data_IF_211565250384
#
_entry.id   IF_211565250384
#
_cell.length_a   1.000
_cell.length_b   1.000
_cell.length_c   1.000
_cell.angle_alpha   90.00
_cell.angle_beta   90.00
_cell.angle_gamma   90.00
#
_symmetry.space_group_name_H-M   'P 1'
#
loop_
_entity.id
_entity.type
_entity.pdbx_description
1 polymer ?
#
# COMPACT_ATOMS: atom_id res chain seq x y z
N UNK A 1 11.07 -8.23 8.76
CA UNK A 1 11.93 -7.82 9.29
C UNK A 1 12.44 -7.19 8.15
N UNK A 2 13.32 -5.54 8.40
CA UNK A 2 13.71 -5.06 7.23
C UNK A 2 15.34 -4.95 7.49
N UNK A 3 15.69 -4.44 8.59
CA UNK A 3 17.04 -4.28 9.58
C UNK A 3 16.76 -4.46 10.76
N UNK A 4 18.03 -5.38 11.12
CA UNK A 4 18.66 -5.79 12.43
C UNK A 4 19.25 -5.50 13.04
N UNK A 5 20.11 -5.07 14.24
CA UNK A 5 21.06 -4.30 14.89
C UNK A 5 21.34 -5.08 16.43
N UNK A 6 22.67 -5.32 16.88
CA UNK A 6 23.21 -5.95 17.91
C UNK A 6 24.68 -6.46 17.93
N UNK A 7 25.11 -5.73 18.95
CA UNK A 7 26.38 -6.32 20.05
C UNK A 7 27.28 -5.07 19.22
N UNK A 8 28.17 -5.03 19.55
CA UNK A 8 29.33 -4.44 19.59
C UNK A 8 30.97 -4.96 19.42
N UNK A 9 31.36 -5.44 19.65
CA UNK A 9 32.58 -6.73 20.23
C UNK A 9 31.89 -8.52 19.62
N UNK A 10 33.11 -9.25 18.83
CA UNK A 10 32.71 -10.63 19.29
C UNK A 10 32.79 -11.31 19.90
N UNK A 11 33.16 -10.90 21.87
CA UNK A 11 33.80 -11.34 22.39
C UNK A 11 32.85 -10.60 24.15
N UNK A 12 31.78 -10.24 23.59
CA UNK A 12 30.81 -9.36 24.74
C UNK A 12 29.64 -9.85 24.59
N UNK A 13 28.97 -10.22 25.66
CA UNK A 13 27.42 -10.09 25.71
C UNK A 13 26.44 -8.56 25.42
N UNK A 14 25.82 -8.62 24.28
CA UNK A 14 25.31 -7.46 23.86
C UNK A 14 24.26 -7.18 24.73
N UNK A 15 24.25 -6.04 25.56
CA UNK A 15 23.27 -5.01 26.27
C UNK A 15 21.90 -4.73 25.53
N UNK A 16 22.03 -4.52 23.88
CA UNK A 16 21.12 -3.88 23.38
C UNK A 16 21.06 -4.73 21.76
N UNK A 17 19.91 -4.85 21.37
CA UNK A 17 19.57 -5.18 19.85
C UNK A 17 18.20 -4.10 19.37
N UNK A 18 18.19 -3.91 18.31
CA UNK A 18 17.16 -2.86 17.52
C UNK A 18 16.84 -4.15 15.81
N UNK A 19 15.34 -4.01 16.17
CA UNK A 19 15.07 -4.65 14.67
C UNK A 19 13.72 -3.48 14.15
N UNK A 20 13.19 -3.03 12.83
CA UNK A 20 12.89 -2.45 12.56
C UNK A 20 11.99 -3.41 11.59
N UNK A 21 10.78 -3.21 11.54
CA UNK A 21 9.62 -4.37 11.00
C UNK A 21 8.79 -3.81 10.10
N UNK A 22 8.42 -3.80 8.79
CA UNK A 22 7.54 -3.30 7.52
C UNK A 22 7.05 -4.06 8.05
N UNK A 23 5.16 -3.93 8.23
CA UNK A 23 3.84 -4.25 8.32
C UNK A 23 3.16 -3.95 7.22
N UNK A 24 2.20 -5.05 6.73
CA UNK A 24 1.56 -5.05 5.67
C UNK A 24 -0.10 -5.32 5.79
N UNK A 25 -1.26 -4.65 5.88
CA UNK A 25 -1.90 -5.13 6.10
C UNK A 25 -3.33 -4.68 5.05
N UNK A 26 -4.38 -5.69 4.48
CA UNK A 26 -5.39 -5.48 3.62
C UNK A 26 -6.41 -4.73 4.03
N UNK A 27 -6.88 -5.05 5.21
CA UNK A 27 -7.99 -4.63 6.06
C UNK A 27 -8.09 -3.83 7.40
N UNK A 28 -8.93 -3.62 7.60
CA UNK A 28 -8.59 -2.75 9.22
C UNK A 28 -8.83 -3.96 10.13
N UNK A 29 -9.37 -5.20 10.06
CA UNK A 29 -9.20 -6.14 11.04
C UNK A 29 -7.82 -6.97 11.42
N UNK A 30 -7.10 -6.55 10.38
CA UNK A 30 -5.80 -7.17 9.97
C UNK A 30 -5.06 -6.68 10.92
N UNK A 31 -5.12 -4.88 10.91
CA UNK A 31 -4.20 -4.30 11.68
C UNK A 31 -4.65 -4.83 13.31
N UNK A 32 -5.46 -4.55 13.99
CA UNK A 32 -5.86 -5.14 14.93
C UNK A 32 -5.49 -6.35 15.51
N UNK A 33 -5.58 -7.25 14.81
CA UNK A 33 -5.27 -8.83 14.60
C UNK A 33 -3.53 -8.82 15.39
N UNK A 34 -2.93 -7.99 14.01
CA UNK A 34 -1.30 -8.07 13.93
C UNK A 34 -0.81 -7.03 15.35
N UNK A 35 -1.58 -6.32 15.78
CA UNK A 35 -0.93 -5.26 16.95
C UNK A 35 -1.24 -6.15 18.05
N UNK A 36 -2.45 -7.10 18.38
CA UNK A 36 -2.57 -8.21 19.52
C UNK A 36 -1.12 -9.15 19.24
N UNK A 37 -0.88 -9.78 18.71
CA UNK A 37 0.21 -10.60 18.13
C UNK A 37 1.25 -10.10 18.48
N UNK A 38 2.07 -8.85 17.44
CA UNK A 38 3.23 -8.60 18.20
C UNK A 38 3.01 -8.33 19.78
N UNK A 39 1.85 -7.58 20.13
CA UNK A 39 1.51 -7.72 21.83
C UNK A 39 1.68 -8.58 22.66
N UNK A 40 1.38 -9.86 22.15
CA UNK A 40 1.36 -11.18 22.77
C UNK A 40 2.88 -11.74 22.71
N UNK A 41 3.91 -11.56 21.43
CA UNK A 41 5.03 -12.23 21.50
C UNK A 41 6.52 -10.99 22.13
N UNK A 42 5.57 -9.97 22.32
CA UNK A 42 6.91 -9.16 23.81
C UNK A 42 6.44 -9.60 25.16
N UNK A 43 5.18 -9.87 25.34
CA UNK A 43 5.09 -10.88 26.29
C UNK A 43 5.89 -12.17 27.22
N UNK A 44 5.89 -12.86 26.12
CA UNK A 44 6.72 -13.73 25.76
C UNK A 44 8.37 -13.69 25.75
N UNK A 45 9.18 -13.47 26.94
CA UNK A 45 10.66 -12.71 27.13
C UNK A 45 11.04 -14.63 27.77
N UNK A 46 11.77 -14.88 27.12
CA UNK A 46 13.12 -16.11 27.39
C UNK A 46 14.04 -15.83 28.65
N UNK A 47 14.48 -14.66 28.40
CA UNK A 47 15.59 -14.11 29.11
C UNK A 47 15.17 -13.21 30.22
N UNK A 48 15.47 -13.65 31.34
CA UNK A 48 15.05 -12.47 32.54
C UNK A 48 15.50 -11.44 32.44
N UNK A 49 14.98 -10.26 33.08
CA UNK A 49 15.49 -9.06 32.74
C UNK A 49 15.66 -8.15 31.68
N UNK A 50 15.14 -9.10 30.30
CA UNK A 50 15.46 -8.08 29.45
C UNK A 50 13.78 -7.02 29.17
N UNK A 51 13.58 -6.49 28.57
CA UNK A 51 12.85 -5.01 28.46
C UNK A 51 12.76 -4.81 26.71
N UNK A 52 11.75 -4.88 26.58
CA UNK A 52 11.26 -4.77 25.01
C UNK A 52 10.43 -3.32 24.79
N UNK A 53 10.92 -2.50 24.00
CA UNK A 53 9.95 -0.67 23.84
C UNK A 53 9.65 -0.89 22.15
N UNK A 54 8.29 -0.86 22.02
CA UNK A 54 8.17 -0.72 21.10
C UNK A 54 7.98 0.77 20.27
N UNK A 55 8.18 1.09 19.33
CA UNK A 55 7.84 2.51 18.52
C UNK A 55 7.47 2.39 17.31
N UNK A 56 6.54 3.28 16.70
CA UNK A 56 6.19 3.03 15.43
C UNK A 56 4.55 3.69 15.64
N UNK A 57 3.81 3.17 14.50
CA UNK A 57 2.53 3.21 14.17
C UNK A 57 2.16 3.34 12.65
N UNK A 58 0.81 3.00 12.32
CA UNK A 58 0.12 2.96 10.71
C UNK A 58 0.34 4.42 10.38
N UNK A 59 1.15 4.28 9.44
CA UNK A 59 1.77 5.50 8.66
C UNK A 59 0.64 5.40 7.64
N UNK A 60 0.37 4.42 7.47
CA UNK A 60 -1.26 3.94 5.84
C UNK A 60 -1.73 3.66 6.21
N UNK A 61 -3.08 3.44 6.25
CA UNK A 61 -4.58 2.88 5.74
C UNK A 61 -4.42 2.12 5.13
N UNK A 62 -5.32 0.74 5.16
CA UNK A 62 -5.62 -0.38 4.11
C UNK A 62 -6.25 0.28 3.38
N UNK A 63 -5.46 0.21 1.82
CA UNK A 63 -7.24 0.82 1.00
C UNK A 63 -8.06 -0.36 0.49
N UNK A 64 -8.76 -0.53 1.33
CA UNK A 64 -9.89 -1.38 0.74
C UNK A 64 -11.27 -1.28 -0.49
N UNK A 65 -11.39 -2.14 -1.21
CA UNK A 65 -11.92 -1.79 -1.97
C UNK A 65 -13.71 -2.27 -1.36
N UNK A 66 -14.09 -0.69 -1.68
CA UNK A 66 -15.48 -1.30 -1.40
C UNK A 66 -16.50 -0.57 -2.83
N UNK A 67 -17.49 -0.90 -2.10
CA UNK A 67 -18.71 -0.43 -2.70
C UNK A 67 -18.75 1.11 -4.02
N UNK A 68 -18.25 1.64 -3.50
CA UNK A 68 -17.71 3.69 -3.63
C UNK A 68 -16.64 3.14 -5.00
N UNK A 69 -15.87 2.58 -4.35
CA UNK A 69 -14.37 1.92 -5.20
C UNK A 69 -14.93 1.22 -6.67
N UNK A 70 -15.95 0.29 -6.30
CA UNK A 70 -16.50 -0.46 -7.15
C UNK A 70 -17.57 0.15 -8.48
N UNK A 71 -18.03 1.26 -8.06
CA UNK A 71 -18.60 2.42 -8.49
C UNK A 71 -18.06 3.10 -9.88
N UNK A 72 -16.79 3.62 -8.96
CA UNK A 72 -15.56 4.57 -9.63
C UNK A 72 -14.88 3.72 -10.66
N UNK A 73 -14.52 2.50 -10.47
CA UNK A 73 -13.84 1.03 -11.37
C UNK A 73 -14.39 0.75 -12.59
N UNK A 74 -16.13 1.11 -12.52
CA UNK A 74 -16.94 0.60 -13.40
C UNK A 74 -16.90 1.55 -14.36
N UNK A 75 -17.42 2.79 -14.00
CA UNK A 75 -17.26 3.62 -14.94
C UNK A 75 -15.47 4.16 -15.57
N UNK A 76 -14.29 3.70 -14.96
CA UNK A 76 -13.08 3.65 -15.38
C UNK A 76 -13.03 2.30 -16.29
N UNK A 77 -13.52 1.56 -16.18
CA UNK A 77 -13.74 -0.01 -17.29
C UNK A 77 -14.77 0.19 -18.61
N UNK A 78 -15.43 1.22 -18.36
CA UNK A 78 -16.58 1.97 -19.90
C UNK A 78 -15.66 2.81 -20.33
N UNK A 79 -14.94 3.70 -20.00
CA UNK A 79 -14.05 4.34 -20.60
C UNK A 79 -12.89 3.75 -20.81
N UNK A 80 -12.17 3.03 -20.48
CA UNK A 80 -11.61 1.95 -20.71
C UNK A 80 -12.38 1.14 -22.11
N UNK A 81 -13.14 0.45 -22.37
CA UNK A 81 -13.82 0.44 -23.35
C UNK A 81 -14.29 1.23 -24.24
N UNK A 82 -14.49 2.27 -24.35
CA UNK A 82 -14.62 3.33 -25.07
C UNK A 82 -13.55 3.51 -26.14
N UNK A 83 -11.99 3.62 -25.39
CA UNK A 83 -10.83 3.35 -25.61
C UNK A 83 -10.30 2.18 -26.49
N UNK A 84 -10.84 1.01 -26.30
CA UNK A 84 -9.83 -0.09 -26.77
C UNK A 84 -8.71 -0.05 -25.85
N UNK A 85 -8.67 0.09 -24.65
CA UNK A 85 -8.06 -0.24 -23.44
C UNK A 85 -8.80 -1.33 -22.45
N UNK A 86 -8.39 -2.03 -22.56
CA UNK A 86 -8.66 -3.23 -21.49
C UNK A 86 -8.05 -2.70 -20.28
N UNK A 87 -9.22 -3.03 -18.76
CA UNK A 87 -8.74 -2.27 -17.26
C UNK A 87 -8.94 -3.08 -16.68
N UNK A 88 -8.18 -3.99 -16.30
CA UNK A 88 -8.26 -4.82 -14.93
C UNK A 88 -7.94 -4.16 -13.39
N UNK A 89 -8.44 -4.45 -12.47
CA UNK A 89 -8.11 -3.77 -11.08
C UNK A 89 -7.13 -5.17 -10.21
N UNK A 90 -6.41 -4.10 -9.78
CA UNK A 90 -5.44 -5.61 -9.29
C UNK A 90 -4.93 -5.23 -7.46
N UNK A 91 -4.68 -5.97 -6.58
CA UNK A 91 -4.36 -5.82 -5.56
C UNK A 91 -2.96 -5.53 -5.91
N UNK A 92 -2.38 -5.15 -5.36
CA UNK A 92 -1.15 -4.57 -5.20
C UNK A 92 -0.33 -4.41 -3.76
N UNK A 93 1.32 -5.00 -3.46
CA UNK A 93 1.98 -4.82 -2.22
C UNK A 93 1.93 -3.38 -1.70
N UNK A 94 1.99 -2.61 -2.88
CA UNK A 94 2.47 -1.01 -2.59
C UNK A 94 1.76 -0.52 -1.45
N UNK A 95 2.16 0.94 -0.66
CA UNK A 95 1.74 1.80 -0.07
C UNK A 95 1.82 2.76 -1.14
N UNK A 96 0.05 3.53 -0.89
CA UNK A 96 -0.08 4.97 -2.10
C UNK A 96 -0.71 6.03 -0.97
N UNK A 97 -0.67 7.35 -1.54
CA UNK A 97 -1.37 8.23 -0.55
C UNK A 97 -2.54 8.38 -0.91
N UNK A 98 -3.40 7.32 -2.24
CA UNK A 98 -4.81 7.12 -2.14
C UNK A 98 -5.28 5.72 -0.92
N UNK A 99 -4.58 5.48 -0.02
CA UNK A 99 -4.75 4.79 1.17
C UNK A 99 -5.41 5.59 1.93
N UNK A 100 -5.10 7.24 2.21
CA UNK A 100 -5.89 8.20 2.89
C UNK A 100 -7.06 8.22 2.79
N UNK A 101 -7.61 8.61 1.14
CA UNK A 101 -8.35 9.19 0.71
C UNK A 101 -9.65 7.63 0.80
N UNK A 102 -9.38 6.58 0.44
CA UNK A 102 -9.83 5.90 0.64
C UNK A 102 -10.25 5.38 2.23
N UNK A 103 -9.77 5.61 3.07
CA UNK A 103 -9.74 5.09 4.39
C UNK A 103 -11.01 6.01 4.56
N UNK A 104 -11.22 7.81 4.28
CA UNK A 104 -12.04 8.89 4.25
C UNK A 104 -13.39 7.89 4.16
N UNK A 105 -13.27 7.02 2.85
CA UNK A 105 -14.73 6.30 2.12
C UNK A 105 -14.66 6.91 1.25
N UNK A 106 -13.94 7.93 0.42
CA UNK A 106 -14.12 8.49 -0.60
C UNK A 106 -13.35 7.61 -2.09
N UNK A 107 -14.75 7.96 -2.81
CA UNK A 107 -14.16 6.61 -3.88
C UNK A 107 -12.96 6.57 -4.49
N UNK A 108 -11.69 5.51 -4.50
CA UNK A 108 -10.20 5.95 -4.80
C UNK A 108 -9.85 4.94 -5.89
N UNK A 109 -9.14 4.92 -6.67
CA UNK A 109 -8.43 4.32 -7.36
C UNK A 109 -7.04 4.73 -7.67
N UNK A 110 -5.89 3.83 -7.60
CA UNK A 110 -4.62 4.64 -7.68
C UNK A 110 -4.15 3.29 -8.86
N UNK A 111 -3.00 4.12 -9.60
CA UNK A 111 -2.60 3.64 -10.91
C UNK A 111 -2.91 3.96 -12.51
N UNK A 112 -3.53 4.96 -12.37
CA UNK A 112 -3.97 5.52 -13.62
C UNK A 112 -2.90 6.36 -14.62
N UNK A 113 -1.57 5.93 -14.14
CA UNK A 113 -0.54 6.16 -15.24
C UNK A 113 -0.08 5.13 -16.11
N UNK A 114 1.23 5.84 -16.93
CA UNK A 114 1.46 4.56 -17.80
C UNK A 114 2.03 3.98 -17.10
N UNK A 115 1.78 2.58 -17.88
CA UNK A 115 1.94 0.89 -17.61
C UNK A 115 3.78 0.93 -17.75
N UNK A 116 4.01 0.43 -16.88
CA UNK A 116 5.40 0.06 -16.40
C UNK A 116 6.10 -1.10 -15.30
N UNK A 117 7.16 -1.00 -14.64
CA UNK A 117 6.88 -1.80 -13.82
C UNK A 117 8.39 -1.88 -13.14
N UNK A 118 8.69 -2.54 -12.03
CA UNK A 118 10.32 -2.48 -11.06
C UNK A 118 10.43 -1.61 -10.90
N UNK A 119 9.53 -0.99 -10.05
CA UNK A 119 9.16 0.69 -8.90
C UNK A 119 10.24 -0.24 -7.82
N UNK A 120 10.93 1.17 -7.44
CA UNK A 120 11.83 1.34 -6.82
C UNK A 120 13.28 0.28 -6.51
N UNK A 121 13.65 0.07 -8.42
CA UNK A 121 14.71 -0.70 -8.44
C UNK A 121 15.51 0.04 -9.31
N UNK A 122 16.67 -0.03 -9.52
CA UNK A 122 17.65 0.55 -10.72
C UNK A 122 16.76 0.00 -12.36
N UNK A 123 16.43 -1.00 -12.26
CA UNK A 123 16.00 -1.42 -13.31
C UNK A 123 14.70 -0.88 -13.82
N UNK A 124 13.30 0.41 -12.77
CA UNK A 124 12.59 0.77 -13.40
C UNK A 124 12.08 1.33 -14.61
N UNK A 125 11.23 1.08 -15.32
CA UNK A 125 10.83 1.31 -16.31
C UNK A 125 8.94 2.06 -16.29
N UNK A 126 9.17 2.87 -17.71
CA UNK A 126 7.94 3.02 -17.82
C UNK A 126 7.56 2.26 -19.32
N UNK A 127 6.66 2.06 -20.20
CA UNK A 127 6.46 2.00 -21.48
C UNK A 127 5.46 3.26 -22.12
N UNK A 128 6.55 3.76 -22.98
CA UNK A 128 6.54 4.96 -23.68
C UNK A 128 5.64 4.67 -24.69
N UNK A 129 4.92 3.91 -24.98
CA UNK A 129 3.62 3.70 -26.12
C UNK A 129 2.42 3.46 -25.21
N UNK A 130 2.70 3.38 -23.54
CA UNK A 130 1.19 3.21 -22.82
C UNK A 130 1.00 4.79 -22.75
N UNK A 131 2.23 5.63 -22.96
CA UNK A 131 1.79 7.32 -21.91
C UNK A 131 0.44 7.90 -22.53
N UNK A 132 0.72 8.21 -24.11
CA UNK A 132 -0.71 8.87 -24.73
C UNK A 132 -1.82 7.88 -23.80
N UNK A 133 -2.04 6.41 -24.50
CA UNK A 133 -3.28 5.83 -23.89
C UNK A 133 -3.71 6.17 -22.59
N UNK A 134 -2.82 5.86 -21.61
CA UNK A 134 -2.86 5.83 -20.61
C UNK A 134 -3.78 7.63 -19.61
N UNK A 135 -2.93 8.81 -20.45
CA UNK A 135 -3.03 9.95 -20.34
C UNK A 135 -4.50 10.28 -21.02
N UNK A 136 -5.24 9.75 -21.76
CA UNK A 136 -6.36 9.92 -22.50
C UNK A 136 -7.40 9.14 -22.12
N UNK A 137 -7.30 7.95 -21.21
CA UNK A 137 -7.76 7.62 -19.97
C UNK A 137 -8.46 7.84 -19.36
N UNK A 138 -7.29 8.81 -18.51
CA UNK A 138 -7.34 9.51 -17.14
C UNK A 138 -7.94 10.84 -17.73
N UNK A 139 -7.81 11.57 -18.59
CA UNK A 139 -8.61 12.60 -19.10
C UNK A 139 -9.98 12.48 -19.48
N UNK A 140 -10.62 11.19 -19.79
CA UNK A 140 -11.57 11.43 -20.52
C UNK A 140 -12.60 10.57 -19.01
N UNK A 141 -12.08 9.75 -18.26
CA UNK A 141 -12.43 9.67 -16.75
C UNK A 141 -13.05 10.48 -16.35
N UNK A 142 -11.78 11.95 -16.24
CA UNK A 142 -12.14 13.18 -15.48
C UNK A 142 -13.47 13.72 -16.59
N UNK A 143 -13.61 13.80 -17.52
CA UNK A 143 -14.80 14.68 -18.19
C UNK A 143 -15.82 13.56 -18.20
N UNK A 144 -15.84 12.23 -18.03
CA UNK A 144 -17.00 11.55 -17.89
C UNK A 144 -17.67 11.89 -16.05
N UNK A 145 -16.86 12.02 -15.71
CA UNK A 145 -17.33 12.37 -14.32
C UNK A 145 -18.22 13.85 -13.63
N UNK A 146 -17.25 14.80 -14.46
CA UNK A 146 -17.89 16.33 -15.20
C UNK A 146 -18.82 16.06 -15.24
N UNK A 147 -19.00 15.26 -16.17
CA UNK A 147 -20.26 15.41 -17.18
C UNK A 147 -21.69 14.70 -16.65
N UNK A 148 -21.27 13.59 -15.59
CA UNK A 148 -22.09 13.20 -14.61
C UNK A 148 -22.58 14.16 -13.30
N UNK A 149 -22.91 15.03 -13.61
CA UNK A 149 -23.93 15.96 -12.04
C UNK A 149 -25.35 14.80 -12.32
N UNK A 150 -25.10 14.90 -10.48
CA UNK A 150 -26.32 14.55 -9.58
C UNK A 150 -27.22 15.72 -10.25
#
# INVERSE_FOLDING_TARGET
MGLIEGGTSVNTISDHATAQVDVRFRTQDQVTEIKEQIATIIKNIDVDGTKVKIEGDINRPPMEKNEQTEKLLRIIKKVGDELDIFIKDTETGGGSDASFTSALGIPTVDGLGPVGGRAHRESEYLDIESLVPRTLLLASVIDDLAKRKD
#
